data_IF_498754647798
#
_entry.id   IF_498754647798
#
_cell.length_a   1.000
_cell.length_b   1.000
_cell.length_c   1.000
_cell.angle_alpha   90.00
_cell.angle_beta   90.00
_cell.angle_gamma   90.00
#
_symmetry.space_group_name_H-M   'P 1'
#
loop_
_entity.id
_entity.type
_entity.pdbx_description
1 polymer ?
#
# COMPACT_ATOMS: atom_id res chain seq x y z
N UNK A 1 -5.18 35.92 -6.64
CA UNK A 1 -6.35 34.75 -6.38
C UNK A 1 -6.63 34.67 -5.35
N UNK A 2 -7.85 34.74 -5.00
CA UNK A 2 -8.16 35.12 -3.26
C UNK A 2 -8.46 34.16 -2.65
N UNK A 3 -7.95 33.60 -1.49
CA UNK A 3 -7.46 32.26 -0.71
C UNK A 3 -8.96 32.10 -0.38
N UNK A 4 -9.30 30.56 -0.82
CA UNK A 4 -10.30 29.42 -0.85
C UNK A 4 -10.49 29.46 0.43
N UNK A 5 -11.83 30.00 0.96
CA UNK A 5 -12.36 29.17 2.84
C UNK A 5 -13.50 28.39 2.48
N UNK A 6 -13.62 27.35 3.58
CA UNK A 6 -14.40 26.57 3.92
C UNK A 6 -13.68 25.75 4.13
N UNK A 7 -14.55 24.37 4.74
CA UNK A 7 -14.11 23.23 5.46
C UNK A 7 -13.59 22.03 4.55
N UNK A 8 -12.55 20.58 4.98
CA UNK A 8 -12.05 19.77 3.96
C UNK A 8 -12.89 18.96 4.43
N UNK A 9 -12.59 17.77 3.72
CA UNK A 9 -13.01 15.98 4.10
C UNK A 9 -12.05 15.49 3.78
N UNK A 10 -11.68 14.54 4.11
CA UNK A 10 -10.38 13.74 4.25
C UNK A 10 -11.05 12.17 4.38
N UNK A 11 -11.10 11.06 3.30
CA UNK A 11 -11.13 9.93 3.24
C UNK A 11 -10.24 8.86 3.43
N UNK A 12 -10.16 7.37 3.51
CA UNK A 12 -9.19 6.22 3.24
C UNK A 12 -9.71 5.61 2.22
N UNK A 13 -8.79 4.94 1.56
CA UNK A 13 -9.70 3.59 0.18
C UNK A 13 -8.85 3.15 0.21
N UNK A 14 -9.86 1.49 -0.04
CA UNK A 14 -8.46 0.05 -0.43
C UNK A 14 -8.47 -0.29 0.42
N UNK A 15 -7.25 -1.49 0.48
CA UNK A 15 -6.70 -2.05 1.21
C UNK A 15 -5.69 -1.40 1.59
N UNK A 16 -5.75 -1.39 3.57
CA UNK A 16 -5.14 -0.38 3.93
C UNK A 16 -3.60 -0.95 4.45
N UNK A 17 -2.55 0.01 5.06
CA UNK A 17 -1.31 -0.20 5.39
C UNK A 17 -1.34 -0.05 6.95
N UNK A 18 0.30 -0.02 7.26
CA UNK A 18 0.50 -0.02 8.53
C UNK A 18 0.76 1.56 8.75
N UNK A 19 1.61 2.17 7.75
CA UNK A 19 1.50 4.07 7.90
C UNK A 19 0.30 4.17 6.95
N UNK A 20 -0.92 4.12 6.97
CA UNK A 20 -1.37 4.96 6.04
C UNK A 20 -2.45 6.16 6.79
N UNK A 21 -2.48 5.87 8.11
CA UNK A 21 -3.12 6.05 9.31
C UNK A 21 -1.84 7.94 9.37
N UNK A 22 -0.53 7.31 9.29
CA UNK A 22 0.74 8.59 9.30
C UNK A 22 0.26 9.07 8.87
N UNK A 23 -0.06 9.23 7.10
CA UNK A 23 -0.81 10.02 5.67
C UNK A 23 -1.63 10.89 6.37
N UNK A 24 -3.09 10.01 6.75
CA UNK A 24 -3.98 10.58 7.36
C UNK A 24 -3.53 11.79 8.40
N UNK A 25 -2.82 11.40 9.43
CA UNK A 25 -2.20 12.08 10.48
C UNK A 25 -1.96 13.66 10.05
N UNK A 26 -1.24 13.73 8.48
CA UNK A 26 -0.44 14.52 7.79
C UNK A 26 -1.33 15.64 7.67
N UNK A 27 -2.46 15.21 6.95
CA UNK A 27 -2.83 16.31 6.40
C UNK A 27 -4.46 16.47 7.74
N UNK A 28 -4.61 15.63 8.35
CA UNK A 28 -5.20 16.08 9.54
C UNK A 28 -4.54 17.34 10.42
N UNK A 29 -3.32 17.24 10.65
CA UNK A 29 -3.00 18.35 11.34
C UNK A 29 -2.73 19.44 10.44
N UNK A 30 -2.17 19.35 9.17
CA UNK A 30 -1.90 20.41 8.95
C UNK A 30 -3.39 21.16 8.41
N UNK A 31 -4.76 20.45 8.59
CA UNK A 31 -6.03 20.80 8.14
C UNK A 31 -6.78 21.74 9.39
N UNK A 32 -6.28 21.22 10.32
CA UNK A 32 -6.70 21.50 11.79
C UNK A 32 -6.00 22.97 12.25
N UNK A 33 -5.01 23.18 11.79
CA UNK A 33 -3.26 24.14 12.18
C UNK A 33 -4.14 25.35 10.74
N UNK A 34 -5.13 25.13 9.93
CA UNK A 34 -4.84 26.08 8.81
C UNK A 34 -5.94 27.39 8.81
N UNK A 35 -5.84 28.34 8.42
CA UNK A 35 -7.28 28.99 9.29
C UNK A 35 -8.08 29.40 8.11
N UNK A 36 -7.36 28.94 6.86
CA UNK A 36 -8.55 28.91 5.82
C UNK A 36 -9.27 27.73 5.49
N UNK A 37 -9.11 26.50 6.42
CA UNK A 37 -10.07 25.27 6.60
C UNK A 37 -10.55 25.66 7.53
N UNK A 38 -12.18 25.99 7.45
CA UNK A 38 -13.23 26.25 8.70
C UNK A 38 -13.58 25.48 9.59
N UNK A 39 -13.62 23.67 9.20
CA UNK A 39 -13.69 22.61 10.02
C UNK A 39 -13.42 21.72 9.10
N UNK A 40 -12.88 20.48 9.79
CA UNK A 40 -11.93 19.51 9.00
C UNK A 40 -12.93 18.26 9.46
N UNK A 41 -13.44 17.68 8.45
CA UNK A 41 -14.03 16.07 8.19
C UNK A 41 -13.29 15.02 8.02
N UNK A 42 -13.68 13.66 8.87
CA UNK A 42 -13.42 12.34 8.06
C UNK A 42 -14.87 11.77 7.53
N UNK A 43 -14.59 10.98 6.25
CA UNK A 43 -15.61 10.05 5.61
C UNK A 43 -15.52 8.79 6.48
N UNK A 44 -16.83 8.31 7.20
CA UNK A 44 -16.63 7.30 7.52
C UNK A 44 -16.64 6.15 6.36
N UNK A 45 -15.50 4.87 6.35
CA UNK A 45 -15.60 4.03 5.25
C UNK A 45 -15.24 4.86 3.82
N UNK A 46 -14.47 6.17 3.68
CA UNK A 46 -14.47 6.56 2.38
C UNK A 46 -15.21 7.47 1.54
N UNK A 47 -15.39 7.31 0.23
CA UNK A 47 -16.27 7.66 -0.68
C UNK A 47 -17.86 7.34 -0.30
N UNK A 48 -17.93 5.74 0.41
CA UNK A 48 -19.51 5.58 0.48
C UNK A 48 -20.00 6.31 1.89
N UNK A 49 -19.25 6.41 2.50
CA UNK A 49 -19.72 7.40 3.75
C UNK A 49 -20.31 9.04 3.37
N UNK A 50 -19.40 9.63 2.75
CA UNK A 50 -19.60 10.85 2.11
C UNK A 50 -21.16 10.62 1.18
N UNK A 51 -21.33 9.80 0.18
CA UNK A 51 -22.18 9.26 -0.61
C UNK A 51 -23.67 8.88 0.09
N UNK A 52 -23.14 9.18 1.93
CA UNK A 52 -24.37 8.55 3.26
C UNK A 52 -24.17 9.75 3.98
N UNK A 53 -23.84 10.63 3.66
CA UNK A 53 -23.62 11.80 4.26
C UNK A 53 -23.30 11.24 6.10
N UNK A 54 -22.66 10.20 6.07
CA UNK A 54 -21.70 9.79 6.90
C UNK A 54 -20.21 10.50 7.72
N UNK A 55 -19.98 11.37 8.14
CA UNK A 55 -19.07 12.10 8.10
C UNK A 55 -18.47 11.78 9.94
N UNK A 56 -17.35 12.10 10.32
CA UNK A 56 -16.58 12.04 11.55
C UNK A 56 -16.45 13.79 11.85
N UNK A 57 -16.91 14.83 12.78
CA UNK A 57 -16.25 15.69 13.27
C UNK A 57 -14.73 15.60 13.84
N UNK A 58 -14.15 15.79 12.76
CA UNK A 58 -12.65 15.95 13.58
C UNK A 58 -12.01 16.84 14.17
N UNK A 59 -12.93 18.11 14.22
CA UNK A 59 -12.25 19.39 15.02
C UNK A 59 -12.71 18.95 16.91
N UNK A 60 -13.47 17.93 16.75
CA UNK A 60 -14.06 17.12 17.88
C UNK A 60 -13.29 15.93 19.04
N UNK A 61 -12.11 15.52 17.69
CA UNK A 61 -11.11 14.71 18.32
C UNK A 61 -9.80 15.50 19.08
N UNK A 62 -9.61 14.32 19.84
CA UNK A 62 -8.33 14.74 20.79
C UNK A 62 -7.26 14.46 20.24
N UNK A 63 -6.27 15.49 20.48
CA UNK A 63 -5.32 16.15 19.68
C UNK A 63 -4.21 14.30 20.12
N UNK A 64 -4.20 14.55 21.26
CA UNK A 64 -2.82 13.02 21.93
C UNK A 64 -3.78 11.69 21.23
N UNK A 65 -5.14 11.63 20.87
CA UNK A 65 -5.41 10.12 20.08
C UNK A 65 -5.21 10.40 19.05
N UNK A 66 -5.31 11.68 18.34
CA UNK A 66 -4.88 11.70 16.70
C UNK A 66 -2.83 11.68 16.47
N UNK A 67 -2.45 11.99 17.36
CA UNK A 67 -1.12 11.93 17.40
C UNK A 67 -0.68 10.44 17.70
N UNK A 68 -1.70 9.55 17.93
CA UNK A 68 -1.36 8.01 17.94
C UNK A 68 -1.69 7.26 16.72
N UNK A 69 -2.10 7.95 15.50
CA UNK A 69 -2.45 7.38 14.59
C UNK A 69 -1.00 7.28 13.34
N UNK A 70 0.19 7.90 13.86
CA UNK A 70 1.44 7.54 13.60
C UNK A 70 1.85 6.17 13.74
N UNK A 71 1.28 5.33 15.14
CA UNK A 71 1.69 4.01 15.29
C UNK A 71 0.14 2.83 15.23
N UNK A 72 -0.68 3.23 14.90
CA UNK A 72 -2.06 2.69 14.44
C UNK A 72 -1.99 2.11 13.15
N UNK A 73 -1.86 0.89 12.96
CA UNK A 73 -1.98 0.43 11.08
C UNK A 73 -3.69 0.52 11.37
N UNK A 74 -3.63 0.03 9.78
CA UNK A 74 -4.93 -0.01 8.91
C UNK A 74 -5.47 0.99 8.61
N UNK A 75 -6.85 1.59 8.76
CA UNK A 75 -7.83 2.78 7.99
C UNK A 75 -8.42 3.40 9.29
N UNK A 76 -7.84 4.32 10.04
CA UNK A 76 -8.83 4.45 11.42
C UNK A 76 -9.80 5.23 11.05
N UNK A 77 -10.27 5.79 10.20
CA UNK A 77 -11.62 6.37 9.52
C UNK A 77 -12.65 5.26 8.33
N UNK A 78 -12.18 4.04 8.51
CA UNK A 78 -12.70 3.04 7.54
C UNK A 78 -12.47 3.47 6.49
N UNK A 79 -12.19 2.16 5.81
CA UNK A 79 -12.27 2.19 4.25
C UNK A 79 -13.36 1.57 3.17
N UNK A 80 -12.94 1.92 2.07
CA UNK A 80 -14.33 1.14 1.18
C UNK A 80 -13.69 0.53 0.38
N UNK A 81 -14.01 -0.39 -1.07
CA UNK A 81 -13.60 -1.02 -2.45
C UNK A 81 -15.06 -0.31 -2.84
N UNK A 82 -15.41 0.64 -3.71
CA UNK A 82 -15.83 1.48 -4.65
C UNK A 82 -15.56 2.29 -5.67
N UNK A 83 -15.98 2.07 -6.83
CA UNK A 83 -15.54 2.66 -8.13
C UNK A 83 -16.66 3.65 -8.20
N UNK A 84 -16.84 4.60 -8.40
CA UNK A 84 -17.39 6.18 -9.20
C UNK A 84 -17.68 5.62 -10.92
N UNK A 85 -18.99 5.63 -11.30
CA UNK A 85 -19.34 5.33 -13.04
C UNK A 85 -18.47 6.95 -13.38
N UNK A 86 -18.20 6.31 -14.82
CA UNK A 86 -18.42 7.94 -15.85
C UNK A 86 -19.07 8.21 -15.59
N UNK A 87 -18.91 9.85 -15.44
CA UNK A 87 -19.98 10.83 -15.27
C UNK A 87 -20.75 10.86 -16.45
N UNK A 88 -19.83 10.77 -17.66
CA UNK A 88 -21.12 10.88 -18.47
C UNK A 88 -21.90 9.87 -18.83
N UNK A 89 -22.04 9.12 -18.09
CA UNK A 89 -22.76 7.72 -18.47
C UNK A 89 -23.67 7.54 -17.39
N UNK A 90 -23.12 7.85 -15.79
CA UNK A 90 -23.90 7.95 -14.82
C UNK A 90 -23.21 9.10 -13.49
N UNK A 91 -24.29 10.12 -13.95
CA UNK A 91 -23.38 11.63 -12.34
C UNK A 91 -24.21 11.11 -11.42
N UNK A 92 -25.31 10.22 -10.87
CA UNK A 92 -25.84 9.55 -9.66
C UNK A 92 -25.20 10.35 -8.33
N UNK A 93 -23.93 10.06 -7.95
CA UNK A 93 -22.98 10.11 -7.10
C UNK A 93 -22.32 10.98 -7.25
N UNK A 94 -22.09 11.94 -8.14
CA UNK A 94 -21.71 13.10 -8.34
C UNK A 94 -22.47 13.99 -7.96
N UNK A 95 -23.62 14.15 -8.50
CA UNK A 95 -24.83 15.11 -7.80
C UNK A 95 -24.80 15.11 -6.48
N UNK A 96 -25.28 13.64 -5.44
CA UNK A 96 -24.63 13.52 -4.28
C UNK A 96 -23.63 14.28 -3.73
N UNK A 97 -22.33 14.30 -3.47
CA UNK A 97 -21.19 14.74 -3.26
C UNK A 97 -21.12 15.87 -3.51
N UNK A 98 -21.77 16.09 -4.58
CA UNK A 98 -21.98 18.21 -4.72
C UNK A 98 -23.14 18.47 -3.75
N UNK A 99 -23.93 17.89 -3.81
CA UNK A 99 -25.43 18.06 -2.49
C UNK A 99 -24.43 18.36 -0.97
N UNK A 100 -23.41 17.03 -1.21
CA UNK A 100 -23.05 16.96 0.21
C UNK A 100 -21.93 18.21 0.54
N UNK A 101 -20.91 18.30 -0.45
CA UNK A 101 -20.15 19.76 -0.38
C UNK A 101 -20.86 21.17 -0.11
N UNK A 102 -21.64 21.51 -0.51
CA UNK A 102 -22.90 22.69 -0.55
C UNK A 102 -23.09 22.30 0.69
N UNK A 103 -23.84 21.04 1.60
CA UNK A 103 -24.24 21.12 2.74
C UNK A 103 -23.00 21.61 3.64
N UNK A 104 -22.17 21.66 3.63
CA UNK A 104 -20.63 21.74 4.31
C UNK A 104 -19.80 22.53 4.53
N UNK A 105 -20.01 23.19 3.19
CA UNK A 105 -18.98 24.39 2.59
C UNK A 105 -17.64 23.65 2.56
N UNK A 106 -17.56 22.27 1.74
CA UNK A 106 -16.39 21.58 1.76
C UNK A 106 -15.68 22.49 0.38
N UNK A 107 -14.58 23.05 0.42
CA UNK A 107 -13.68 23.45 -0.40
C UNK A 107 -12.59 22.51 -0.75
N UNK A 108 -12.07 21.58 0.03
CA UNK A 108 -11.39 20.75 0.06
C UNK A 108 -11.36 19.36 0.16
N UNK A 109 -11.00 18.56 -0.84
CA UNK A 109 -11.32 17.06 -0.84
C UNK A 109 -10.07 16.59 -0.97
N UNK A 110 -9.40 15.51 0.22
CA UNK A 110 -8.23 14.40 0.42
C UNK A 110 -8.73 13.46 -0.22
N UNK A 111 -8.12 12.36 -0.48
CA UNK A 111 -8.40 11.12 -0.44
C UNK A 111 -7.24 9.95 -0.79
N UNK A 112 -7.35 9.21 0.43
CA UNK A 112 -5.98 8.54 0.42
C UNK A 112 -6.16 7.09 0.24
N UNK A 113 -5.33 7.00 -1.22
CA UNK A 113 -5.52 5.55 -1.79
C UNK A 113 -4.77 5.44 -2.67
N UNK A 114 -5.30 4.00 -3.65
CA UNK A 114 -4.44 3.63 -4.65
C UNK A 114 -4.99 4.02 -5.90
N UNK A 115 -4.56 3.07 -7.28
CA UNK A 115 -5.00 4.18 -8.37
C UNK A 115 -6.62 4.27 -8.95
N UNK A 116 -7.48 3.30 -8.29
CA UNK A 116 -8.59 3.73 -8.39
C UNK A 116 -9.20 5.17 -7.37
N UNK A 117 -8.59 5.54 -6.36
CA UNK A 117 -8.72 6.64 -5.52
C UNK A 117 -8.17 7.40 -6.03
N UNK A 118 -6.67 7.82 -7.00
CA UNK A 118 -6.40 8.64 -7.96
C UNK A 118 -7.52 9.35 -9.24
N UNK A 119 -8.17 8.02 -9.73
CA UNK A 119 -9.33 8.03 -10.50
C UNK A 119 -10.53 8.37 -10.15
N UNK A 120 -11.30 8.29 -8.80
CA UNK A 120 -12.02 9.12 -8.26
C UNK A 120 -12.03 9.99 -7.76
N UNK A 121 -10.58 10.85 -7.49
CA UNK A 121 -10.09 11.91 -7.24
C UNK A 121 -9.93 13.03 -8.22
N UNK A 122 -9.70 12.57 -9.94
CA UNK A 122 -9.41 12.77 -10.88
C UNK A 122 -10.67 13.50 -11.43
N UNK A 123 -11.54 12.31 -11.13
CA UNK A 123 -13.37 11.94 -11.95
C UNK A 123 -14.04 13.26 -11.10
N UNK A 124 -13.75 13.21 -9.17
CA UNK A 124 -14.56 14.39 -8.48
C UNK A 124 -14.55 15.49 -9.15
N UNK A 125 -12.74 15.91 -9.10
CA UNK A 125 -12.43 17.16 -9.84
C UNK A 125 -12.74 18.09 -10.80
N UNK A 126 -12.97 16.87 -12.05
CA UNK A 126 -13.44 17.21 -13.49
C UNK A 126 -15.16 17.50 -13.17
N UNK A 127 -15.54 16.85 -12.36
CA UNK A 127 -17.48 17.07 -12.39
C UNK A 127 -17.44 18.40 -11.66
N UNK A 128 -17.10 18.47 -10.30
CA UNK A 128 -16.91 20.11 -9.65
C UNK A 128 -16.46 21.42 -10.41
N UNK A 129 -15.79 21.22 -11.31
CA UNK A 129 -15.38 22.35 -12.39
C UNK A 129 -16.06 22.55 -12.83
N UNK A 130 -16.79 21.03 -13.62
CA UNK A 130 -17.96 21.36 -14.82
C UNK A 130 -19.43 21.27 -14.22
N UNK A 131 -19.44 21.35 -12.81
CA UNK A 131 -20.91 21.95 -11.58
C UNK A 131 -20.54 23.86 -11.55
N UNK A 132 -19.32 24.44 -11.83
CA UNK A 132 -18.80 25.56 -11.51
C UNK A 132 -18.80 26.31 -10.02
N UNK A 133 -18.62 24.48 -8.99
CA UNK A 133 -18.41 24.49 -7.99
C UNK A 133 -16.85 24.61 -7.74
N UNK A 134 -16.09 25.88 -6.95
CA UNK A 134 -14.93 25.82 -6.60
C UNK A 134 -14.27 24.68 -5.72
N UNK A 135 -13.49 23.91 -5.91
CA UNK A 135 -13.42 22.94 -5.34
C UNK A 135 -12.00 22.56 -5.28
N UNK A 136 -10.76 22.54 -4.36
CA UNK A 136 -9.10 21.86 -4.30
C UNK A 136 -9.48 19.95 -3.91
N UNK A 137 -8.87 19.63 -4.94
CA UNK A 137 -8.96 18.01 -4.69
C UNK A 137 -7.23 17.64 -4.71
N UNK A 138 -6.83 16.67 -4.06
CA UNK A 138 -5.77 15.88 -4.09
C UNK A 138 -6.01 14.61 -3.35
N UNK A 139 -5.04 14.34 -3.83
CA UNK A 139 -4.81 12.45 -3.76
C UNK A 139 -3.28 12.58 -2.75
N UNK A 140 -3.87 11.46 -2.08
CA UNK A 140 -2.94 11.02 -1.07
C UNK A 140 -2.51 9.68 -1.25
N UNK A 141 -1.30 9.12 -1.85
CA UNK A 141 -0.71 8.04 -2.05
C UNK A 141 -0.88 6.97 -1.16
N UNK A 142 -1.18 5.63 -1.51
CA UNK A 142 -1.07 4.68 -1.08
C UNK A 142 -1.29 3.21 -1.46
N UNK A 143 -0.26 2.19 -1.19
CA UNK A 143 -0.50 1.14 -1.70
C UNK A 143 0.61 0.54 -1.21
N UNK A 144 0.81 -0.85 -0.70
CA UNK A 144 2.03 -1.36 -0.81
C UNK A 144 2.46 -2.16 -1.43
N UNK A 145 1.78 -2.34 -2.67
CA UNK A 145 1.75 -2.85 -3.54
C UNK A 145 3.27 -1.99 -4.53
N UNK A 146 3.45 -0.81 -3.95
CA UNK A 146 4.58 -0.26 -5.28
C UNK A 146 4.03 0.28 -6.58
N UNK A 147 2.73 0.40 -6.79
CA UNK A 147 2.43 0.12 -8.41
C UNK A 147 1.90 1.67 -8.91
N UNK A 148 1.80 2.48 -8.08
CA UNK A 148 1.22 4.36 -8.89
C UNK A 148 2.78 4.61 -9.25
N UNK A 149 2.13 5.03 -11.08
CA UNK A 149 3.13 5.33 -11.59
C UNK A 149 3.73 7.18 -11.34
N UNK A 150 4.68 7.28 -11.71
CA UNK A 150 5.34 8.74 -11.48
C UNK A 150 6.09 8.89 -10.13
N UNK A 151 5.73 7.91 -9.24
CA UNK A 151 6.44 8.39 -7.51
C UNK A 151 7.33 7.40 -7.36
N UNK A 152 8.40 7.53 -6.95
CA UNK A 152 9.97 6.71 -6.75
C UNK A 152 9.11 5.40 -5.63
N UNK A 153 8.75 5.44 -4.89
CA UNK A 153 7.80 4.66 -4.19
C UNK A 153 6.44 5.13 -3.41
N UNK A 154 5.79 4.28 -2.57
CA UNK A 154 4.70 4.07 -2.28
C UNK A 154 4.31 4.22 -0.75
N UNK A 155 3.61 5.23 0.22
CA UNK A 155 3.74 5.03 1.31
C UNK A 155 2.78 3.56 1.38
N UNK A 156 3.49 2.69 2.08
CA UNK A 156 3.34 1.43 2.80
C UNK A 156 3.91 0.25 2.13
N UNK A 157 4.80 0.32 1.26
CA UNK A 157 5.46 -0.38 0.61
C UNK A 157 6.43 -0.48 1.72
N UNK A 158 7.86 0.39 1.70
CA UNK A 158 8.78 0.05 2.74
C UNK A 158 8.36 -0.95 3.47
N UNK A 159 7.35 -0.58 4.66
CA UNK A 159 7.02 -1.03 5.95
C UNK A 159 6.43 -2.63 5.30
N UNK A 160 5.77 -2.48 4.67
CA UNK A 160 5.75 -4.12 4.14
C UNK A 160 6.76 -4.94 3.63
N UNK A 161 7.71 -4.32 3.15
CA UNK A 161 9.25 -4.99 2.91
C UNK A 161 9.77 -5.17 3.97
N UNK A 162 9.88 -4.18 4.73
CA UNK A 162 10.64 -4.64 5.92
C UNK A 162 10.55 -6.02 6.88
N UNK A 163 8.77 -6.14 6.84
CA UNK A 163 8.49 -7.25 7.86
C UNK A 163 8.32 -8.15 7.02
N UNK A 164 8.49 -8.39 5.30
CA UNK A 164 8.67 -9.50 4.55
C UNK A 164 10.22 -10.14 4.93
N UNK A 165 11.20 -8.95 4.59
CA UNK A 165 12.53 -9.45 5.00
C UNK A 165 13.12 -10.13 5.70
N UNK A 166 12.35 -9.37 7.17
CA UNK A 166 12.76 -9.74 8.22
C UNK A 166 11.68 -11.28 8.68
N UNK A 167 10.39 -11.15 8.53
CA UNK A 167 10.24 -12.58 8.27
C UNK A 167 10.81 -13.71 7.69
N UNK A 168 11.42 -13.77 6.10
CA UNK A 168 11.71 -14.27 5.87
C UNK A 168 13.34 -15.05 6.21
N UNK A 169 14.04 -13.98 6.99
CA UNK A 169 15.21 -13.87 7.73
C UNK A 169 15.26 -14.92 8.77
N UNK A 170 13.77 -14.86 9.60
CA UNK A 170 13.54 -15.43 11.16
C UNK A 170 13.14 -17.33 10.46
N UNK A 171 12.14 -17.46 9.24
CA UNK A 171 12.10 -18.63 8.52
C UNK A 171 13.71 -18.98 8.36
N UNK A 172 14.45 -18.07 7.47
CA UNK A 172 15.42 -18.86 7.24
C UNK A 172 16.45 -19.66 8.63
N UNK A 173 16.58 -18.81 9.62
CA UNK A 173 16.72 -19.42 10.95
C UNK A 173 15.97 -20.63 11.36
N UNK A 174 15.09 -20.85 11.01
CA UNK A 174 13.87 -21.87 11.64
C UNK A 174 14.31 -23.13 10.56
N UNK A 175 14.29 -22.89 9.94
CA UNK A 175 14.08 -24.01 8.53
C UNK A 175 14.97 -24.72 8.48
N UNK A 176 16.18 -24.61 9.09
CA UNK A 176 17.50 -25.20 9.29
C UNK A 176 18.12 -25.46 10.49
N UNK A 177 17.26 -25.81 11.29
CA UNK A 177 17.96 -26.56 13.09
C UNK A 177 17.75 -27.59 12.64
N UNK A 178 17.03 -28.75 11.59
CA UNK A 178 16.83 -30.32 11.79
C UNK A 178 18.30 -30.58 10.61
N UNK A 179 19.14 -31.67 11.13
CA UNK A 179 19.53 -32.51 9.51
C UNK A 179 18.77 -33.05 8.99
N UNK A 180 17.27 -33.10 8.88
CA UNK A 180 16.58 -33.73 8.01
C UNK A 180 15.95 -32.71 6.54
N UNK A 181 16.76 -31.65 6.57
CA UNK A 181 16.42 -30.41 6.02
C UNK A 181 14.83 -30.33 5.75
N UNK A 182 14.63 -28.75 5.08
CA UNK A 182 13.51 -28.56 5.00
C UNK A 182 12.96 -27.49 3.63
N UNK A 183 11.95 -27.88 2.95
CA UNK A 183 12.14 -26.92 1.43
C UNK A 183 10.54 -25.64 2.48
N UNK A 184 10.82 -24.50 2.36
CA UNK A 184 9.47 -23.45 2.91
C UNK A 184 9.17 -22.69 2.05
N UNK A 185 7.90 -22.25 1.18
CA UNK A 185 7.37 -21.59 -0.08
C UNK A 185 6.45 -20.82 1.03
N UNK A 186 6.81 -19.53 0.89
CA UNK A 186 6.51 -18.15 1.35
C UNK A 186 6.18 -17.37 -0.04
N UNK A 187 4.31 -17.41 0.23
CA UNK A 187 3.44 -16.17 -0.43
C UNK A 187 3.38 -15.29 0.32
N UNK A 188 3.66 -14.39 -0.81
CA UNK A 188 4.11 -12.70 -0.64
C UNK A 188 2.52 -11.80 -1.41
N UNK A 189 1.84 -11.14 -0.77
CA UNK A 189 1.10 -10.05 -1.81
C UNK A 189 1.62 -9.68 -2.90
N UNK A 190 0.92 -9.12 -4.15
CA UNK A 190 1.28 -8.61 -4.79
C UNK A 190 1.19 -9.17 -6.36
N UNK A 191 -0.59 -8.35 -6.87
CA UNK A 191 -1.21 -9.50 -8.02
C UNK A 191 -0.50 -9.04 -9.25
N UNK A 192 -0.03 -8.21 -9.63
CA UNK A 192 0.64 -7.62 -10.87
C UNK A 192 1.55 -6.78 -10.76
N UNK A 193 2.30 -6.84 -9.78
CA UNK A 193 3.53 -5.97 -9.14
C UNK A 193 4.38 -6.89 -8.51
N UNK A 194 5.69 -7.29 -8.60
CA UNK A 194 6.38 -8.07 -7.60
C UNK A 194 7.23 -7.21 -6.68
N UNK A 195 6.68 -6.09 -6.37
CA UNK A 195 8.07 -5.33 -5.57
C UNK A 195 7.69 -5.84 -3.96
N UNK A 196 6.71 -6.29 -3.63
CA UNK A 196 6.62 -6.98 -2.19
C UNK A 196 7.57 -8.03 -2.70
N UNK A 197 7.48 -9.52 -3.07
CA UNK A 197 8.08 -10.45 -3.17
C UNK A 197 9.13 -10.28 -3.46
N UNK A 198 9.65 -9.22 -4.69
CA UNK A 198 11.20 -8.99 -4.52
C UNK A 198 11.89 -8.44 -3.37
N UNK A 199 11.28 -7.67 -2.29
CA UNK A 199 11.86 -7.51 -0.88
C UNK A 199 12.27 -8.45 -0.01
N UNK A 200 11.86 -9.83 -0.15
CA UNK A 200 12.44 -11.12 0.51
C UNK A 200 13.78 -11.05 0.18
N UNK A 201 14.25 -10.47 -1.40
CA UNK A 201 15.78 -10.03 -1.30
C UNK A 201 16.69 -9.66 -0.68
N UNK A 202 15.89 -8.47 -0.14
CA UNK A 202 16.22 -8.02 0.85
C UNK A 202 17.28 -8.92 2.21
N UNK A 203 16.66 -9.70 2.36
CA UNK A 203 17.00 -11.11 3.06
C UNK A 203 17.96 -12.06 2.89
N UNK A 204 18.21 -12.37 1.79
CA UNK A 204 19.04 -12.62 0.92
C UNK A 204 20.46 -11.86 0.99
N UNK A 205 20.61 -10.76 0.16
CA UNK A 205 21.73 -9.53 0.39
C UNK A 205 21.82 -9.65 1.84
N UNK A 206 21.25 -10.03 2.80
CA UNK A 206 21.97 -10.02 4.52
C UNK A 206 22.59 -11.10 4.66
N UNK A 207 22.20 -12.21 3.67
CA UNK A 207 22.69 -13.89 3.87
C UNK A 207 22.18 -14.38 4.66
N UNK A 208 20.59 -14.19 4.77
CA UNK A 208 19.85 -15.21 5.51
C UNK A 208 18.61 -14.90 5.04
N UNK A 209 18.24 -15.17 4.24
CA UNK A 209 16.61 -15.24 3.48
C UNK A 209 16.60 -16.28 2.29
N UNK A 210 15.51 -15.87 1.39
CA UNK A 210 15.01 -17.03 0.11
C UNK A 210 16.52 -17.44 -0.64
N UNK A 211 16.12 -18.46 -1.34
CA UNK A 211 17.18 -19.23 -2.39
C UNK A 211 16.81 -18.52 -3.37
N UNK A 212 15.43 -18.39 -3.66
CA UNK A 212 14.68 -18.41 -5.00
C UNK A 212 13.41 -17.27 -4.31
N UNK A 213 13.55 -16.54 -5.69
CA UNK A 213 12.33 -15.69 -5.77
C UNK A 213 11.49 -15.37 -6.98
N UNK A 214 10.59 -15.74 -6.64
CA UNK A 214 9.30 -15.09 -8.14
C UNK A 214 8.61 -14.66 -8.25
N UNK A 215 8.69 -13.52 -9.13
CA UNK A 215 7.79 -12.27 -9.27
C UNK A 215 6.48 -12.18 -10.58
N UNK A 216 5.89 -11.65 -10.51
CA UNK A 216 4.83 -11.88 -11.52
C UNK A 216 5.30 -11.04 -13.18
N UNK A 217 6.51 -10.52 -13.27
CA UNK A 217 7.21 -9.94 -13.80
C UNK A 217 7.75 -10.70 -15.19
N UNK A 218 7.61 -12.34 -14.31
CA UNK A 218 8.36 -13.32 -15.57
C UNK A 218 7.11 -14.19 -15.54
N UNK A 219 7.52 -15.14 -16.90
CA UNK A 219 6.61 -16.28 -16.73
C UNK A 219 6.95 -17.49 -15.66
N UNK A 220 6.10 -17.82 -15.23
CA UNK A 220 6.20 -19.62 -14.37
C UNK A 220 6.51 -20.39 -14.87
N UNK A 221 7.48 -21.18 -14.37
CA UNK A 221 6.99 -22.99 -15.23
C UNK A 221 7.14 -23.70 -14.10
N UNK A 222 6.35 -24.19 -14.13
CA UNK A 222 6.70 -25.15 -12.94
C UNK A 222 7.73 -27.11 -12.93
N UNK A 223 7.45 -27.07 -13.96
CA UNK A 223 9.09 -27.67 -14.20
C UNK A 223 10.48 -27.26 -13.73
N UNK A 224 10.91 -25.98 -14.21
CA UNK A 224 11.62 -25.19 -13.87
C UNK A 224 11.62 -25.19 -12.63
N UNK A 225 10.43 -24.39 -11.91
CA UNK A 225 10.58 -24.42 -10.69
C UNK A 225 10.84 -25.15 -9.89
N UNK A 226 10.45 -26.79 -10.36
CA UNK A 226 10.75 -27.73 -9.82
C UNK A 226 11.99 -28.16 -9.44
N UNK A 227 13.10 -28.13 -11.07
CA UNK A 227 14.24 -28.69 -11.32
C UNK A 227 15.17 -27.31 -10.31
N UNK A 228 15.04 -25.91 -10.23
CA UNK A 228 15.42 -25.24 -8.87
C UNK A 228 15.44 -25.09 -7.79
N UNK A 229 14.21 -25.59 -7.44
CA UNK A 229 13.97 -25.82 -5.73
C UNK A 229 14.85 -27.68 -5.70
N UNK A 230 14.90 -28.43 -6.34
CA UNK A 230 15.80 -29.88 -6.31
C UNK A 230 17.46 -29.43 -6.35
N UNK A 231 17.43 -29.06 -7.18
CA UNK A 231 18.63 -28.30 -7.07
C UNK A 231 19.30 -27.37 -5.91
N UNK A 232 18.95 -26.34 -5.15
CA UNK A 232 19.26 -26.29 -3.78
C UNK A 232 19.15 -26.83 -2.92
N UNK A 233 17.81 -27.87 -2.66
CA UNK A 233 17.89 -28.57 -1.71
C UNK A 233 19.19 -29.55 -1.55
N UNK A 234 19.43 -30.55 -3.01
CA UNK A 234 20.38 -31.41 -2.87
C UNK A 234 21.72 -30.52 -2.82
N UNK A 235 21.73 -29.63 -2.77
CA UNK A 235 23.37 -29.38 -2.75
C UNK A 235 23.21 -28.38 -1.17
N UNK A 236 22.15 -27.91 -0.90
CA UNK A 236 21.70 -27.37 0.81
C UNK A 236 21.22 -27.81 1.81
N UNK A 237 20.92 -28.97 1.55
CA UNK A 237 19.73 -29.39 2.59
C UNK A 237 18.39 -28.72 2.79
N UNK A 238 18.50 -27.62 2.60
CA UNK A 238 17.36 -27.16 2.28
C UNK A 238 17.17 -25.70 1.57
N UNK A 239 15.71 -25.66 1.57
CA UNK A 239 15.45 -24.76 0.25
C UNK A 239 14.23 -23.66 0.95
N UNK A 240 14.51 -22.36 0.90
CA UNK A 240 13.78 -21.30 0.94
C UNK A 240 13.26 -20.43 -0.07
N UNK A 241 11.88 -20.62 -0.71
CA UNK A 241 11.52 -19.94 -1.66
C UNK A 241 10.51 -18.47 -1.02
N UNK A 242 10.67 -17.36 -1.83
CA UNK A 242 9.53 -16.35 -2.06
C UNK A 242 8.87 -16.25 -3.22
N UNK A 243 7.35 -16.13 -3.12
CA UNK A 243 6.16 -16.13 -4.67
C UNK A 243 5.72 -15.29 -4.49
N UNK A 244 5.68 -14.63 -5.35
CA UNK A 244 4.62 -13.83 -5.37
C UNK A 244 3.29 -14.56 -5.69
N UNK A 245 1.46 -13.92 -5.09
CA UNK A 245 0.72 -14.52 -5.17
C UNK A 245 0.33 -14.68 -6.82
N UNK A 246 0.97 -13.41 -7.56
CA UNK A 246 0.52 -13.21 -8.91
C UNK A 246 0.94 -13.81 -9.81
N UNK A 247 2.06 -14.81 -9.43
CA UNK A 247 2.90 -15.69 -10.64
C UNK A 247 2.10 -15.99 -11.24
N UNK A 248 2.15 -16.41 -12.68
CA UNK A 248 1.31 -16.76 -13.87
C UNK A 248 2.33 -17.35 -15.09
N UNK A 249 1.66 -18.06 -15.56
CA UNK A 249 2.16 -19.08 -16.67
C UNK A 249 2.61 -18.03 -17.85
N UNK A 250 2.85 -18.15 -19.39
CA UNK A 250 2.98 -18.19 -20.28
C UNK A 250 1.67 -17.62 -21.17
N UNK A 251 0.51 -18.15 -20.73
CA UNK A 251 -0.29 -17.98 -21.41
C UNK A 251 -1.33 -16.95 -20.80
N UNK A 252 -1.10 -16.33 -19.40
CA UNK A 252 -0.92 -15.18 -18.39
C UNK A 252 -2.39 -15.98 -17.43
N UNK A 253 -2.73 -16.77 -17.39
CA UNK A 253 -3.24 -17.79 -16.17
C UNK A 253 -2.58 -17.81 -14.90
N UNK A 254 -2.91 -17.27 -13.63
CA UNK A 254 -2.22 -17.73 -12.35
C UNK A 254 -2.29 -18.84 -12.07
N UNK A 255 -0.77 -19.03 -11.95
CA UNK A 255 -0.83 -20.58 -11.15
C UNK A 255 -1.72 -21.20 -9.81
N UNK A 256 -2.32 -20.11 -8.76
CA UNK A 256 -3.40 -19.96 -7.56
C UNK A 256 -4.16 -19.57 -8.17
N UNK A 257 -5.01 -20.09 -9.66
CA UNK A 257 -6.71 -19.81 -9.47
C UNK A 257 -7.61 -20.38 -8.82
N UNK A 258 -7.32 -19.41 -7.63
CA UNK A 258 -8.55 -20.32 -6.43
C UNK A 258 -9.97 -20.40 -7.18
N UNK A 259 -10.41 -21.59 -7.84
CA UNK A 259 -11.83 -22.08 -8.48
C UNK A 259 -12.76 -21.17 -7.73
N UNK A 260 -12.65 -20.20 -6.98
CA UNK A 260 -13.84 -19.94 -5.99
C UNK A 260 -13.83 -18.33 -7.51
N UNK A 261 -15.60 -18.34 -7.87
CA UNK A 261 -15.81 -16.99 -8.99
C UNK A 261 -16.23 -15.98 -7.87
N UNK A 262 -15.39 -15.67 -6.73
CA UNK A 262 -15.57 -14.52 -5.92
C UNK A 262 -15.05 -13.44 -6.22
N UNK A 263 -15.48 -12.08 -7.06
CA UNK A 263 -14.52 -10.80 -7.18
C UNK A 263 -14.43 -10.15 -5.95
N UNK A 264 -13.85 -8.87 -5.44
CA UNK A 264 -14.28 -8.18 -4.42
C UNK A 264 -14.45 -7.02 -4.96
N UNK A 265 -14.65 -5.59 -4.78
CA UNK A 265 -15.34 -4.74 -5.04
C UNK A 265 -15.03 -3.57 -5.73
N UNK A 266 -13.98 -4.24 -6.86
CA UNK A 266 -13.15 -3.34 -7.85
C UNK A 266 -13.18 -4.29 -8.86
N UNK A 267 -13.49 -5.66 -8.51
CA UNK A 267 -13.89 -6.56 -9.40
C UNK A 267 -12.84 -7.47 -10.22
N UNK A 268 -11.58 -7.73 -9.08
CA UNK A 268 -10.51 -8.89 -9.37
C UNK A 268 -10.90 -10.31 -8.58
N UNK A 269 -10.46 -11.05 -9.37
CA UNK A 269 -10.10 -12.21 -8.96
C UNK A 269 -9.72 -12.33 -7.33
N UNK A 270 -10.40 -13.51 -6.50
CA UNK A 270 -9.55 -13.77 -5.25
C UNK A 270 -8.22 -14.73 -5.59
N UNK A 271 -7.27 -14.29 -5.29
CA UNK A 271 -5.72 -15.53 -5.78
C UNK A 271 -5.97 -16.07 -3.68
N UNK A 272 -5.04 -16.92 -3.92
CA UNK A 272 -4.82 -17.76 -2.99
C UNK A 272 -4.33 -19.07 -2.48
N UNK A 273 -3.96 -19.91 -1.74
CA UNK A 273 -3.34 -21.16 -1.79
C UNK A 273 -2.56 -21.45 -2.54
N UNK A 274 -1.55 -20.65 -3.03
CA UNK A 274 -0.27 -21.03 -4.22
C UNK A 274 0.36 -21.52 -2.86
N UNK A 275 1.20 -20.90 -2.43
CA UNK A 275 1.88 -21.54 -1.27
C UNK A 275 1.76 -23.07 -0.63
N UNK A 276 0.40 -23.76 -0.01
CA UNK A 276 0.22 -24.65 -0.14
C UNK A 276 0.17 -25.64 -1.18
N UNK A 277 -0.24 -25.21 -2.87
CA UNK A 277 -0.13 -25.91 -3.89
C UNK A 277 1.10 -25.90 -3.93
N UNK A 278 2.04 -25.52 -4.19
CA UNK A 278 3.75 -25.60 -4.75
C UNK A 278 4.36 -26.30 -3.48
N UNK A 279 3.95 -25.72 -2.53
CA UNK A 279 4.53 -27.04 -1.28
C UNK A 279 4.10 -28.47 -1.35
N UNK A 280 2.61 -29.05 -1.37
CA UNK A 280 2.31 -30.28 -2.23
C UNK A 280 2.99 -30.67 -3.11
N UNK A 281 3.01 -29.72 -4.17
CA UNK A 281 3.49 -30.41 -5.82
C UNK A 281 5.11 -30.12 -4.91
N UNK A 282 6.15 -29.71 -4.41
CA UNK A 282 7.29 -29.96 -4.25
C UNK A 282 7.47 -31.49 -3.32
N UNK A 283 6.24 -31.72 -2.36
CA UNK A 283 6.70 -32.49 -1.75
C UNK A 283 6.51 -33.92 -2.39
N UNK A 284 5.25 -33.78 -3.16
CA UNK A 284 4.96 -34.72 -3.93
C UNK A 284 5.93 -35.66 -5.04
N UNK A 285 6.38 -34.51 -5.46
CA UNK A 285 7.78 -34.92 -6.51
C UNK A 285 9.40 -35.07 -6.09
N UNK A 286 9.52 -34.48 -4.71
CA UNK A 286 11.09 -34.47 -4.00
C UNK A 286 11.17 -35.68 -2.51
N UNK A 287 9.66 -35.74 -2.31
CA UNK A 287 9.77 -36.78 -0.87
C UNK A 287 10.17 -35.86 0.47
N UNK A 288 10.47 -34.57 0.60
CA UNK A 288 10.93 -34.16 1.37
C UNK A 288 9.79 -33.41 2.33
N UNK A 289 10.47 -33.02 3.68
CA UNK A 289 9.73 -32.40 4.05
C UNK A 289 9.37 -30.91 4.04
N UNK A 290 7.81 -30.81 3.63
CA UNK A 290 7.98 -29.02 2.85
C UNK A 290 6.78 -28.17 3.89
N UNK A 291 6.78 -27.05 3.76
CA UNK A 291 6.21 -25.82 5.08
C UNK A 291 5.43 -25.19 3.76
N UNK A 292 4.24 -24.64 3.38
CA UNK A 292 3.82 -23.42 2.80
C UNK A 292 3.15 -22.30 3.74
N UNK A 293 3.47 -21.29 3.80
CA UNK A 293 3.36 -20.06 5.10
C UNK A 293 2.90 -19.20 3.89
N UNK A 294 1.98 -18.43 3.93
CA UNK A 294 0.72 -17.02 3.56
C UNK A 294 1.31 -15.89 4.37
N UNK A 295 1.79 -15.21 4.26
CA UNK A 295 2.01 -14.02 5.49
C UNK A 295 0.84 -13.10 5.20
N UNK A 296 -0.15 -13.54 3.81
CA UNK A 296 -1.08 -13.12 4.38
C UNK A 296 -1.44 -11.32 4.93
N UNK A 297 -2.53 -10.72 5.56
CA UNK A 297 -2.87 -10.00 6.14
C UNK A 297 -1.70 -9.25 6.78
N UNK A 298 -0.80 -9.49 7.69
CA UNK A 298 0.18 -9.78 8.47
C UNK A 298 1.19 -8.31 7.59
N UNK A 299 1.54 -8.77 6.37
CA UNK A 299 2.21 -8.18 5.55
C UNK A 299 1.75 -6.19 5.24
N UNK A 300 0.54 -6.30 5.63
CA UNK A 300 -0.06 -4.95 5.49
C UNK A 300 -0.20 -4.12 6.67
N UNK A 301 -0.52 -4.91 8.10
CA UNK A 301 -0.68 -4.34 9.18
C UNK A 301 0.31 -4.63 10.42
N UNK A 302 1.51 -4.84 10.10
CA UNK A 302 2.53 -5.03 10.87
C UNK A 302 3.02 -3.84 11.34
N UNK A 303 2.81 -3.24 12.37
CA UNK A 303 2.70 -1.95 12.85
C UNK A 303 3.87 -2.20 13.83
N UNK A 304 4.57 -2.94 14.44
CA UNK A 304 5.28 -3.49 15.07
C UNK A 304 6.70 -3.21 14.16
N UNK A 305 6.91 -3.92 13.22
CA UNK A 305 7.83 -3.77 12.36
C UNK A 305 7.95 -2.75 10.59
N UNK A 306 6.67 -1.15 11.43
CA UNK A 306 6.78 -0.65 10.36
C UNK A 306 8.48 0.57 10.55
N UNK A 307 8.41 0.82 8.80
CA UNK A 307 9.61 1.55 8.30
C UNK A 307 9.70 3.17 9.14
N UNK A 308 10.29 3.26 9.86
CA UNK A 308 10.78 4.93 10.03
C UNK A 308 10.24 5.80 9.30
N UNK A 309 11.45 5.24 8.19
CA UNK A 309 11.39 6.19 6.77
C UNK A 309 9.76 6.33 5.94
N UNK A 310 9.20 5.03 5.92
CA UNK A 310 7.89 5.21 5.00
C UNK A 310 7.00 5.99 6.07
N UNK A 311 6.92 5.87 7.53
CA UNK A 311 6.32 6.35 8.18
C UNK A 311 6.49 8.02 8.38
N UNK A 312 7.45 8.64 7.99
CA UNK A 312 7.47 9.93 8.03
C UNK A 312 7.71 10.81 6.91
N UNK A 313 7.49 9.56 5.50
CA UNK A 313 7.22 10.14 4.41
C UNK A 313 5.71 9.99 4.52
N UNK A 314 5.45 9.14 4.69
CA UNK A 314 3.57 8.72 4.74
C UNK A 314 3.12 10.41 5.30
N UNK A 315 3.70 10.50 6.61
CA UNK A 315 3.20 11.90 7.13
C UNK A 315 3.18 13.37 6.15
N UNK A 316 4.77 13.03 5.64
CA UNK A 316 4.91 14.20 4.68
C UNK A 316 4.07 14.27 3.43
N UNK A 317 3.94 13.10 2.93
CA UNK A 317 3.10 13.05 1.37
C UNK A 317 1.67 13.56 1.93
N UNK A 318 0.73 13.73 2.89
CA UNK A 318 -0.59 13.71 3.96
C UNK A 318 -0.81 15.34 4.06
N UNK A 319 0.92 15.89 4.88
CA UNK A 319 0.46 17.42 4.79
C UNK A 319 1.03 18.04 3.98
N UNK A 320 1.84 17.30 3.03
CA UNK A 320 2.19 18.31 1.47
C UNK A 320 0.91 18.65 1.04
N UNK A 321 -0.18 17.38 0.53
CA UNK A 321 -1.20 17.12 0.07
C UNK A 321 -2.17 18.65 0.80
N UNK A 322 -2.56 18.85 1.58
CA UNK A 322 -2.78 19.96 2.35
C UNK A 322 -2.37 21.38 2.08
N UNK A 323 -0.92 21.38 2.38
CA UNK A 323 -0.38 22.59 2.33
C UNK A 323 -0.32 22.96 0.96
N UNK A 324 -0.53 22.18 -0.38
CA UNK A 324 -0.59 22.53 -1.19
C UNK A 324 -1.73 23.16 -2.10
N UNK A 325 -2.98 21.86 -1.99
CA UNK A 325 -4.30 22.84 -1.75
C UNK A 325 -4.42 24.18 -1.34
N UNK A 326 -4.43 24.33 -0.12
CA UNK A 326 -4.38 25.69 0.26
C UNK A 326 -3.63 26.67 -0.69
N UNK A 327 -2.04 26.27 -0.90
CA UNK A 327 -1.68 27.63 -1.65
C UNK A 327 -2.36 27.21 -3.02
N UNK A 328 -3.12 26.73 -3.47
CA UNK A 328 -4.33 26.50 -4.94
C UNK A 328 -3.91 25.75 -5.93
N UNK A 329 -3.13 24.97 -5.56
CA UNK A 329 -3.02 23.98 -6.72
C UNK A 329 -4.55 22.52 -6.06
N UNK A 330 -4.73 21.90 -7.46
CA UNK A 330 -5.97 20.93 -7.35
C UNK A 330 -5.25 19.79 -8.76
N UNK A 331 -5.59 19.19 -8.83
CA UNK A 331 -6.12 17.52 -9.41
C UNK A 331 -4.43 17.21 -9.64
N UNK A 332 -3.62 16.95 -7.90
CA UNK A 332 -2.09 16.48 -8.09
C UNK A 332 -2.62 15.48 -6.92
N UNK A 333 -1.55 14.57 -6.95
CA UNK A 333 -1.17 13.78 -5.80
C UNK A 333 0.11 14.14 -5.22
N UNK A 334 0.69 14.50 -4.00
CA UNK A 334 2.12 13.98 -3.53
C UNK A 334 2.47 13.15 -3.57
N UNK A 335 3.73 12.99 -4.86
CA UNK A 335 4.51 12.02 -4.97
C UNK A 335 6.24 12.07 -4.33
N UNK A 336 6.78 10.97 -4.50
CA UNK A 336 7.97 11.23 -3.89
C UNK A 336 9.36 11.20 -5.40
N UNK A 337 9.82 11.78 -5.00
CA UNK A 337 10.97 12.10 -5.88
C UNK A 337 12.53 11.83 -4.83
N UNK A 338 12.85 10.68 -5.12
CA UNK A 338 14.45 10.49 -3.88
C UNK A 338 15.79 10.21 -4.64
N UNK A 339 16.38 10.36 -4.43
CA UNK A 339 17.72 10.41 -4.79
C UNK A 339 18.56 9.57 -3.93
N UNK A 340 19.67 8.55 -4.19
CA UNK A 340 20.29 7.71 -3.98
C UNK A 340 21.94 7.65 -4.18
N UNK A 341 22.39 8.47 -3.14
CA UNK A 341 23.84 8.99 -4.36
C UNK A 341 24.87 9.06 -2.69
N UNK A 342 26.04 9.30 -2.96
CA UNK A 342 27.37 9.33 -2.08
C UNK A 342 26.98 10.28 -0.53
N UNK A 343 26.00 10.53 -0.69
CA UNK A 343 25.86 11.83 0.27
C UNK A 343 24.32 10.84 1.02
N UNK A 344 23.67 9.85 0.55
CA UNK A 344 22.82 9.27 1.04
C UNK A 344 21.71 9.39 0.69
N UNK A 345 20.34 8.66 1.32
CA UNK A 345 19.19 8.83 0.73
C UNK A 345 18.60 10.33 0.97
N UNK A 346 17.83 10.62 0.04
CA UNK A 346 16.82 11.87 0.09
C UNK A 346 15.53 11.93 -0.58
N UNK A 347 14.47 12.22 0.37
CA UNK A 347 13.17 12.13 -0.70
C UNK A 347 12.48 13.85 -0.85
N UNK A 348 11.92 14.10 -1.67
CA UNK A 348 11.36 15.62 -1.58
C UNK A 348 10.22 14.87 -2.50
N UNK A 349 8.86 15.87 -2.19
CA UNK A 349 7.61 16.05 -2.66
C UNK A 349 7.64 16.60 -4.02
N UNK A 350 7.49 15.54 -4.67
CA UNK A 350 6.85 16.11 -6.40
C UNK A 350 5.17 16.04 -6.87
N UNK A 351 4.88 17.41 -7.47
CA UNK A 351 3.29 16.88 -7.48
C UNK A 351 3.31 16.03 -8.71
N UNK A 352 1.86 15.27 -8.80
CA UNK A 352 2.10 14.56 -10.01
C UNK A 352 0.49 14.80 -10.52
N UNK A 353 0.48 15.00 -11.55
CA UNK A 353 -1.41 14.98 -12.28
C UNK A 353 -2.06 13.81 -12.10
N UNK A 354 -3.14 14.48 -11.41
CA UNK A 354 -3.65 12.60 -10.88
C UNK A 354 -4.53 12.51 -12.56
N UNK A 355 -4.14 12.93 -13.12
CA UNK A 355 -4.52 12.29 -15.00
C UNK A 355 -3.64 11.52 -15.43
N UNK A 356 -2.45 11.63 -15.31
CA UNK A 356 -0.99 10.72 -15.41
C UNK A 356 -0.45 9.38 -14.18
N UNK A 357 -1.34 9.48 -13.03
CA UNK A 357 -1.40 8.40 -11.87
C UNK A 357 -2.26 7.44 -12.05
N UNK A 358 -3.40 8.22 -12.41
CA UNK A 358 -4.85 7.39 -12.69
C UNK A 358 -5.05 6.30 -13.51
N UNK A 359 -4.76 4.83 -13.29
CA UNK A 359 -5.29 3.67 -14.65
C UNK A 359 -3.51 2.89 -15.01
N UNK A 360 -2.39 3.98 -14.64
CA UNK A 360 -1.20 3.01 -15.05
C UNK A 360 -0.81 2.63 -13.59
N UNK A 361 -0.14 1.45 -13.80
CA UNK A 361 0.74 0.86 -12.88
C UNK A 361 2.25 0.73 -12.94
N UNK A 362 3.17 0.96 -12.07
CA UNK A 362 4.55 0.69 -12.15
C UNK A 362 4.74 -0.70 -11.97
N UNK A 363 5.77 -1.71 -12.63
CA UNK A 363 5.95 -2.86 -12.29
C UNK A 363 7.38 -2.92 -12.01
N UNK A 364 8.16 -3.80 -11.75
CA UNK A 364 9.33 -4.07 -11.31
C UNK A 364 10.34 -4.34 -12.72
N UNK A 365 10.75 -3.30 -12.74
CA UNK A 365 11.88 -2.89 -14.26
C UNK A 365 12.51 -4.80 -14.16
N UNK A 366 12.50 -5.18 -15.45
CA UNK A 366 12.99 -6.78 -16.12
C UNK A 366 15.12 -6.66 -15.92
N UNK A 367 15.31 -5.76 -15.89
CA UNK A 367 16.56 -5.82 -15.41
C UNK A 367 16.96 -5.92 -13.90
N UNK A 368 16.33 -5.32 -12.99
CA UNK A 368 16.33 -6.14 -11.46
C UNK A 368 15.56 -7.17 -11.43
N UNK A 369 15.49 -7.98 -12.39
CA UNK A 369 15.27 -9.32 -12.05
C UNK A 369 16.44 -10.26 -12.72
N UNK A 370 16.95 -11.39 -11.98
CA UNK A 370 18.02 -12.19 -12.45
C UNK A 370 17.90 -12.65 -13.93
N UNK A 371 18.57 -13.33 -14.94
CA UNK A 371 18.49 -13.43 -15.91
C UNK A 371 17.89 -15.00 -16.00
N UNK A 372 18.03 -15.95 -14.73
CA UNK A 372 17.05 -17.14 -14.26
C UNK A 372 15.61 -16.64 -14.23
N UNK A 373 15.35 -15.43 -13.68
CA UNK A 373 13.80 -15.15 -13.25
C UNK A 373 13.12 -15.52 -12.12
N UNK A 374 14.08 -16.13 -10.91
CA UNK A 374 13.82 -16.59 -9.89
C UNK A 374 14.72 -16.22 -8.51
N UNK A 375 15.16 -14.52 -9.13
CA UNK A 375 15.76 -14.29 -7.84
C UNK A 375 16.07 -12.32 -8.29
N UNK A 376 16.28 -11.25 -7.62
CA UNK A 376 16.82 -9.87 -7.69
C UNK A 376 18.11 -9.69 -8.23
N UNK A 377 18.40 -8.16 -8.41
CA UNK A 377 19.76 -8.02 -8.72
C UNK A 377 19.85 -6.73 -7.82
N UNK A 378 21.09 -6.59 -7.50
CA UNK A 378 21.74 -5.54 -6.64
C UNK A 378 20.90 -3.77 -6.92
N UNK A 379 20.25 -3.59 -7.68
CA UNK A 379 19.42 -2.55 -8.02
C UNK A 379 18.56 -2.54 -7.70
N UNK A 380 18.17 -3.52 -7.19
CA UNK A 380 16.38 -4.02 -6.34
C UNK A 380 16.82 -4.00 -5.06
N UNK A 381 17.94 -4.01 -4.85
CA UNK A 381 18.38 -4.37 -3.72
C UNK A 381 18.79 -2.79 -2.70
N UNK A 382 19.44 -1.65 -3.46
CA UNK A 382 20.24 -1.14 -3.45
C UNK A 382 18.90 0.38 -3.41
N UNK A 383 17.67 0.30 -4.39
CA UNK A 383 16.29 0.93 -4.08
C UNK A 383 15.89 0.60 -2.95
N UNK A 384 15.82 -0.43 -2.31
CA UNK A 384 14.58 -0.74 -1.58
C UNK A 384 14.93 -0.53 0.04
N UNK A 385 16.97 -0.52 0.07
CA UNK A 385 17.47 -1.05 1.48
C UNK A 385 16.82 0.51 2.20
N UNK A 386 17.36 1.76 1.51
CA UNK A 386 17.00 2.53 2.29
C UNK A 386 15.68 3.37 2.80
N UNK A 387 14.76 2.54 1.92
CA UNK A 387 13.85 3.04 2.35
C UNK A 387 13.07 2.00 3.75
N UNK A 388 13.53 0.79 4.25
CA UNK A 388 13.43 0.02 5.39
C UNK A 388 13.48 0.78 6.49
N UNK A 389 14.73 1.46 6.48
CA UNK A 389 15.64 1.77 7.32
C UNK A 389 14.46 2.71 8.57
N UNK A 390 15.21 2.30 10.11
CA UNK A 390 14.85 3.13 11.24
C UNK A 390 13.77 2.31 11.87
N UNK A 391 13.21 2.26 12.75
CA UNK A 391 12.19 2.40 13.95
C UNK A 391 11.34 3.29 14.39
N UNK A 392 10.10 2.56 14.06
CA UNK A 392 8.77 3.20 14.39
C UNK A 392 8.46 2.73 15.89
N UNK A 393 8.75 3.11 17.41
CA UNK A 393 8.57 2.63 18.63
C UNK A 393 7.50 3.05 18.93
N UNK A 394 6.29 2.89 18.99
CA UNK A 394 5.34 3.48 19.14
C UNK A 394 4.94 3.10 20.97
N UNK A 395 3.62 3.47 21.92
CA UNK A 395 3.79 3.46 22.75
C UNK A 395 3.25 2.48 23.51
N UNK A 396 3.20 1.54 24.70
CA UNK A 396 3.16 0.42 24.94
C UNK A 396 2.13 0.77 26.54
N UNK A 397 1.11 0.16 26.16
CA UNK A 397 0.19 -0.14 27.47
C UNK A 397 0.12 -1.63 27.71
N UNK A 398 0.74 -2.00 28.99
CA UNK A 398 0.94 -3.43 29.61
C UNK A 398 1.72 -4.49 28.73
N UNK A 399 2.81 -3.66 28.06
CA UNK A 399 3.20 -4.68 26.83
C UNK A 399 3.18 -5.07 25.65
N UNK A 400 1.73 -4.61 25.43
CA UNK A 400 0.81 -4.51 24.01
C UNK A 400 0.97 -2.94 23.51
N UNK A 401 1.30 -2.55 22.04
CA UNK A 401 0.87 -1.41 21.21
C UNK A 401 -0.42 -0.55 21.96
N UNK A 402 -0.29 0.49 22.12
CA UNK A 402 -1.19 1.41 22.56
C UNK A 402 -1.68 2.22 21.27
N UNK A 403 -2.44 2.11 20.51
CA UNK A 403 -3.38 2.57 19.50
C UNK A 403 -4.42 3.62 19.72
N UNK A 404 -4.45 4.20 18.80
CA UNK A 404 -5.41 5.46 18.48
C UNK A 404 -6.69 4.98 19.24
N UNK A 405 -7.40 5.91 19.59
CA UNK A 405 -8.77 5.62 20.18
C UNK A 405 -9.57 6.94 19.95
N UNK A 406 -10.53 6.99 18.49
CA UNK A 406 -11.56 8.39 18.08
C UNK A 406 -12.47 8.18 18.59
N UNK A 407 -13.11 9.36 19.39
CA UNK A 407 -14.04 9.54 19.46
C UNK A 407 -15.36 9.08 18.28
N UNK A 408 -14.99 9.66 17.24
CA UNK A 408 -15.92 9.34 15.79
C UNK A 408 -17.11 9.90 15.89
N UNK A 409 -17.07 11.43 16.07
CA UNK A 409 -18.23 11.97 16.54
C UNK A 409 -18.68 12.42 15.16
N UNK A 410 -20.53 12.18 14.93
CA UNK A 410 -20.96 12.34 13.75
C UNK A 410 -20.48 14.10 13.64
N UNK A 411 -20.53 14.84 12.12
CA UNK A 411 -20.87 15.69 12.13
C UNK A 411 -22.62 16.04 11.62
N UNK A 412 -22.55 17.38 12.31
CA UNK A 412 -23.43 18.34 11.97
C UNK A 412 -23.17 19.75 11.26
N UNK A 413 -24.62 19.59 10.25
CA UNK A 413 -24.56 20.85 9.10
C UNK A 413 -24.36 21.97 9.95
#
# INVERSE_FOLDING_TARGET
MSELKGACVIGQSGGPTSVINSSVLGALEAALDNPSITRVFGMAHGIKGLLNDDLYDIDKEDRDELALLRYTPSSALGSCRYKLADPDVDDTDYKRILEIFKKYDIRYFFYNGGNDSMDTCNKVSKYMMKSGYECRVMGIPKTIDNDLFGTDHCPGFASAAKYIATSCMEIYQDARVYDTGMVCVVEIMGRHAGWLAGAAGLATAMGAGPDLVYLPETDFDMKKFLADVKKIYDEKGNCLVAVSEGIHYADGSFVSEAKTSATDGFGHAQLGGLASMLADTVKNELGCKVRGIELSLLQRCAAHCASKTDVDESYMSGKAAVENAVAGKTDYMPGFKCTRDENGYKCEIELLPLSEVANTEKKVPREWINEEGNGVTQEFVDYALPLIEGENVGPKQSGLPRFAKLKKIKAEA
#
